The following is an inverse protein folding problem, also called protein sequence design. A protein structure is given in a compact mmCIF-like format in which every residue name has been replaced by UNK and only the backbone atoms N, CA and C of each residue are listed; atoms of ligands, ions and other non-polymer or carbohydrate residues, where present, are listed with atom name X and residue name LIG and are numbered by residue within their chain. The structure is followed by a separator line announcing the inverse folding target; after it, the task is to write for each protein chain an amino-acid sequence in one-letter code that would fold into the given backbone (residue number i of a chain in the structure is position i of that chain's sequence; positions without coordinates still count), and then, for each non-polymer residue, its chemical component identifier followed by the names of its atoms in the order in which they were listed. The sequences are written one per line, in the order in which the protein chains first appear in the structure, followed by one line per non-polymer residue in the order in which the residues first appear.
data_IF_136638426648
#
_entry.id   IF_136638426648
#
_cell.length_a   1.000
_cell.length_b   1.000
_cell.length_c   1.000
_cell.angle_alpha   90.00
_cell.angle_beta   90.00
_cell.angle_gamma   90.00
#
_symmetry.space_group_name_H-M   'P 1'
#
loop_
_entity.id
_entity.type
_entity.pdbx_description
1 polymer ?
#
# COMPACT_ATOMS: atom_id res chain seq x y z
N UNK A 1 -11.16 24.98 -1.60
CA UNK A 1 -10.82 23.86 -0.79
C UNK A 1 -10.13 23.99 0.46
N UNK A 2 -11.23 23.98 1.58
CA UNK A 2 -11.06 24.34 2.92
C UNK A 2 -9.43 23.24 3.32
N UNK A 3 -9.27 23.97 3.55
CA UNK A 3 -7.28 23.26 3.70
C UNK A 3 -7.57 21.97 5.09
N UNK A 4 -8.29 22.87 6.32
CA UNK A 4 -8.65 21.93 7.52
C UNK A 4 -9.03 20.79 7.33
N UNK A 5 -9.89 20.45 6.13
CA UNK A 5 -10.54 19.46 5.59
C UNK A 5 -9.73 18.64 5.24
N UNK A 6 -8.58 19.04 4.35
CA UNK A 6 -7.74 18.04 3.71
C UNK A 6 -6.09 17.52 4.64
N UNK A 7 -6.01 18.75 5.69
CA UNK A 7 -5.29 18.01 6.81
C UNK A 7 -5.73 17.36 7.60
N UNK A 8 -7.02 17.15 8.00
CA UNK A 8 -7.63 16.10 8.66
C UNK A 8 -8.15 15.23 8.57
N UNK A 9 -7.97 15.01 6.92
CA UNK A 9 -8.11 13.66 6.47
C UNK A 9 -7.21 13.03 6.31
N UNK A 10 -6.10 13.45 6.06
CA UNK A 10 -4.51 12.86 6.13
C UNK A 10 -4.33 12.63 6.89
N UNK A 11 -4.35 13.39 8.03
CA UNK A 11 -3.63 12.98 9.72
C UNK A 11 -4.52 11.78 10.88
N UNK A 12 -6.02 11.46 9.96
CA UNK A 12 -6.52 10.76 10.50
C UNK A 12 -6.25 9.50 9.73
N UNK A 13 -6.04 9.35 8.23
CA UNK A 13 -5.38 8.00 7.72
C UNK A 13 -4.29 7.88 8.24
N UNK A 14 -2.90 8.59 8.45
CA UNK A 14 -2.19 8.19 9.37
C UNK A 14 -2.30 7.30 10.92
N UNK A 15 -2.99 7.85 11.28
CA UNK A 15 -3.09 7.71 12.61
C UNK A 15 -3.67 6.13 12.98
N UNK A 16 -4.52 6.04 11.79
CA UNK A 16 -5.66 4.42 11.29
C UNK A 16 -4.82 3.71 11.53
N UNK A 17 -3.63 4.15 10.33
CA UNK A 17 -2.35 2.98 10.02
C UNK A 17 -1.60 2.81 10.78
N UNK A 18 -1.37 3.84 11.70
CA UNK A 18 -0.18 3.32 12.83
C UNK A 18 -0.71 2.64 14.05
N UNK A 19 -2.12 2.64 13.97
CA UNK A 19 -2.95 1.94 15.21
C UNK A 19 -3.14 0.66 15.02
N UNK A 20 -2.97 0.39 13.72
CA UNK A 20 -2.98 -0.80 13.06
C UNK A 20 -1.80 -1.58 13.46
N UNK A 21 -0.91 -0.98 12.58
CA UNK A 21 0.94 -1.39 12.50
C UNK A 21 0.74 -2.03 14.35
N UNK A 22 0.62 -0.81 15.52
CA UNK A 22 0.29 -1.12 17.43
C UNK A 22 0.28 -2.31 17.38
N UNK A 23 -1.55 -2.55 16.94
CA UNK A 23 -1.88 -4.05 16.85
C UNK A 23 -1.32 -5.15 17.02
N UNK A 24 -0.87 -4.88 15.79
CA UNK A 24 -0.27 -6.05 14.72
C UNK A 24 1.10 -6.14 15.59
N UNK A 25 1.88 -5.72 15.93
CA UNK A 25 3.07 -5.35 16.51
C UNK A 25 3.04 -5.79 18.48
N UNK A 26 1.80 -5.60 18.93
CA UNK A 26 1.76 -6.00 20.64
C UNK A 26 1.01 -7.64 19.60
N UNK A 27 0.51 -8.58 18.99
CA UNK A 27 0.29 -9.45 18.34
C UNK A 27 1.56 -10.37 18.35
N UNK A 28 2.51 -10.08 17.52
CA UNK A 28 3.63 -10.78 17.42
C UNK A 28 4.46 -11.31 18.46
N UNK A 29 5.10 -11.86 18.47
CA UNK A 29 5.60 -13.16 19.33
C UNK A 29 7.25 -12.83 19.52
N UNK A 30 7.91 -11.87 18.58
CA UNK A 30 9.01 -11.29 19.29
C UNK A 30 10.03 -12.34 18.49
N UNK A 31 9.06 -13.65 17.55
CA UNK A 31 10.58 -14.92 17.07
C UNK A 31 10.45 -14.24 15.70
N UNK A 32 12.32 -14.90 15.06
CA UNK A 32 12.36 -14.74 13.80
C UNK A 32 11.09 -15.28 12.96
N UNK A 33 10.76 -16.17 13.13
CA UNK A 33 9.80 -16.93 12.40
C UNK A 33 8.74 -16.55 12.16
N UNK A 34 7.98 -15.74 13.29
CA UNK A 34 6.90 -14.87 13.52
C UNK A 34 7.07 -13.78 12.63
N UNK A 35 7.85 -13.08 12.72
CA UNK A 35 8.18 -11.63 11.70
C UNK A 35 8.58 -12.17 10.43
N UNK A 36 9.26 -13.19 9.87
CA UNK A 36 9.71 -13.59 8.53
C UNK A 36 8.59 -14.61 8.00
N UNK A 37 7.97 -15.35 9.04
CA UNK A 37 6.63 -16.43 8.30
C UNK A 37 5.56 -15.91 8.47
N UNK A 38 5.16 -14.78 9.19
CA UNK A 38 3.87 -14.54 9.29
C UNK A 38 2.81 -15.60 10.89
N UNK A 39 4.17 -16.77 10.89
CA UNK A 39 3.12 -17.59 11.83
C UNK A 39 1.93 -18.74 10.70
N UNK A 40 2.45 -18.58 8.87
CA UNK A 40 1.59 -18.85 8.01
C UNK A 40 0.32 -18.56 8.48
N UNK A 41 -0.02 -17.97 9.12
CA UNK A 41 -1.46 -17.55 9.60
C UNK A 41 -2.34 -16.19 8.83
N UNK A 42 -1.59 -15.68 7.51
CA UNK A 42 -2.01 -15.02 7.12
C UNK A 42 -2.78 -15.92 5.60
N UNK A 43 -4.31 -15.47 5.43
CA UNK A 43 -4.43 -16.54 4.69
C UNK A 43 -4.30 -15.98 3.25
N UNK A 44 -4.60 -16.93 1.99
CA UNK A 44 -4.08 -16.70 1.00
C UNK A 44 -4.66 -15.37 -0.27
N UNK A 45 -5.85 -14.91 0.29
CA UNK A 45 -6.56 -13.86 -0.37
C UNK A 45 -5.52 -12.00 0.62
N UNK A 46 -5.74 -12.50 2.17
CA UNK A 46 -4.68 -11.08 2.27
C UNK A 46 -3.39 -10.88 1.59
N UNK A 47 -2.41 -12.55 1.36
CA UNK A 47 -1.21 -12.43 1.00
C UNK A 47 -1.25 -11.58 -0.48
N UNK A 48 -2.15 -12.52 -1.11
CA UNK A 48 -2.41 -11.61 -2.62
C UNK A 48 -3.07 -10.19 -2.56
N UNK A 49 -3.61 -9.70 -1.79
CA UNK A 49 -3.80 -8.39 -1.65
C UNK A 49 -2.61 -7.69 -1.11
N UNK A 50 -1.75 -8.40 -0.41
CA UNK A 50 -0.77 -7.42 0.22
C UNK A 50 0.76 -7.27 -0.92
N UNK A 51 0.51 -8.70 -1.82
CA UNK A 51 1.14 -8.28 -2.68
C UNK A 51 1.08 -7.09 -3.93
N UNK A 52 -0.36 -7.29 -4.85
CA UNK A 52 -1.05 -6.20 -5.18
C UNK A 52 -0.82 -4.86 -4.70
N UNK A 53 -0.43 -4.82 -3.54
CA UNK A 53 -0.46 -3.14 -2.69
C UNK A 53 0.93 -3.24 -2.65
N UNK A 54 1.57 -3.73 -2.60
CA UNK A 54 2.92 -3.42 -2.57
C UNK A 54 3.57 -3.60 -3.64
N UNK A 55 3.50 -4.24 -5.17
CA UNK A 55 3.28 -3.89 -6.52
C UNK A 55 3.48 -2.52 -6.49
N UNK A 56 2.74 -1.92 -6.00
CA UNK A 56 2.02 0.07 -6.39
C UNK A 56 2.93 0.25 -5.50
N UNK A 57 3.71 1.12 -6.11
CA UNK A 57 4.48 2.22 -5.45
C UNK A 57 3.91 3.35 -6.19
N UNK A 58 4.52 4.43 -5.14
CA UNK A 58 4.15 6.11 -5.61
C UNK A 58 5.37 6.59 -6.85
N UNK A 59 5.93 5.55 -7.30
CA UNK A 59 7.33 6.03 -8.48
C UNK A 59 6.19 5.14 -9.60
N UNK A 60 5.60 3.90 -9.24
CA UNK A 60 4.75 3.81 -10.25
C UNK A 60 3.42 4.61 -10.46
N UNK A 61 2.76 4.74 -9.70
CA UNK A 61 1.77 6.06 -9.89
C UNK A 61 2.10 6.94 -10.43
N UNK A 62 2.90 7.83 -9.93
CA UNK A 62 3.51 9.21 -10.99
C UNK A 62 4.15 9.15 -12.28
N UNK A 63 4.88 7.60 -12.18
CA UNK A 63 5.29 7.38 -13.45
C UNK A 63 4.69 7.31 -14.94
N UNK A 64 3.59 6.23 -14.18
CA UNK A 64 2.49 5.88 -15.19
C UNK A 64 2.02 6.93 -15.55
N UNK A 65 1.56 8.20 -14.60
CA UNK A 65 1.11 9.36 -15.12
C UNK A 65 1.64 10.17 -16.25
N UNK A 66 3.35 10.38 -15.44
CA UNK A 66 3.65 11.12 -16.38
C UNK A 66 4.00 10.28 -17.87
N UNK A 67 4.18 9.29 -18.09
CA UNK A 67 4.25 8.25 -19.27
C UNK A 67 3.02 8.86 -20.30
N UNK A 68 1.66 8.64 -19.27
CA UNK A 68 0.33 8.73 -19.83
C UNK A 68 0.30 10.41 -20.57
N UNK A 69 0.87 11.09 -19.75
CA UNK A 69 1.35 12.90 -20.07
C UNK A 69 1.79 13.09 -21.65
N UNK A 70 2.71 11.81 -21.55
CA UNK A 70 3.96 12.13 -22.55
C UNK A 70 3.41 11.16 -23.85
N UNK A 71 2.59 10.20 -23.72
CA UNK A 71 2.74 8.92 -24.64
C UNK A 71 1.32 8.80 -25.11
N UNK A 72 0.11 9.00 -24.24
CA UNK A 72 -1.57 9.37 -24.56
C UNK A 72 -1.90 7.91 -24.07
N UNK A 73 -2.90 7.63 -24.97
CA UNK A 73 -3.50 6.24 -24.65
C UNK A 73 -2.74 5.15 -25.24
N UNK A 74 -1.59 5.31 -25.70
CA UNK A 74 -0.94 4.18 -26.06
C UNK A 74 -0.25 3.29 -24.53
N UNK A 75 0.04 4.24 -23.31
CA UNK A 75 0.83 4.08 -22.15
C UNK A 75 -0.18 3.04 -21.02
N UNK A 76 -1.63 3.09 -21.74
CA UNK A 76 -2.05 2.15 -21.15
C UNK A 76 -1.85 0.34 -21.74
N UNK A 77 -1.65 0.55 -23.26
CA UNK A 77 -1.14 -0.86 -23.83
C UNK A 77 0.15 -1.25 -23.50
N UNK A 78 1.02 -0.17 -23.36
CA UNK A 78 2.33 -0.73 -22.67
C UNK A 78 2.25 -1.82 -21.25
N UNK A 79 1.13 -1.30 -20.42
CA UNK A 79 0.93 -2.03 -18.88
C UNK A 79 0.17 -3.36 -19.26
N UNK A 80 -0.34 -3.74 -20.68
CA UNK A 80 -1.01 -4.68 -20.79
C UNK A 80 -0.60 -5.97 -21.15
N UNK A 81 0.67 -6.05 -21.88
CA UNK A 81 1.77 -7.12 -22.30
C UNK A 81 3.21 -7.57 -21.64
#
# INVERSE_FOLDING_TARGET
MNSIITIGTFTVFVVIFLWIGALAAKTSKNTETDYLLGNRSFGKFFIGLSVGATANSGWIMVGAVGMAYTTGFSSFLIGCN
#
